data_IF_801997714163
#
_entry.id   IF_801997714163
#
_cell.length_a   1.000
_cell.length_b   1.000
_cell.length_c   1.000
_cell.angle_alpha   90.00
_cell.angle_beta   90.00
_cell.angle_gamma   90.00
#
_symmetry.space_group_name_H-M   'P 1'
#
loop_
_entity.id
_entity.type
_entity.pdbx_description
1 polymer ?
#
# COMPACT_ATOMS: atom_id res chain seq x y z
N UNK A 1 8.69 -6.20 6.92
CA UNK A 1 8.91 -7.21 5.99
C UNK A 1 7.78 -6.27 4.93
N UNK A 2 8.52 -6.43 3.37
CA UNK A 2 7.64 -5.53 2.95
C UNK A 2 6.73 -6.84 1.56
N UNK A 3 5.56 -6.05 1.83
CA UNK A 3 4.12 -7.02 0.86
C UNK A 3 4.11 -5.95 -0.21
N UNK A 4 4.03 -6.83 -1.51
CA UNK A 4 3.60 -6.80 -2.69
C UNK A 4 1.82 -6.66 -2.86
N UNK A 5 1.18 -5.67 -2.89
CA UNK A 5 -0.25 -5.81 -2.27
C UNK A 5 -1.14 -5.14 -4.07
N UNK A 6 -1.93 -5.81 -4.49
CA UNK A 6 -3.01 -5.60 -5.61
C UNK A 6 -4.18 -5.36 -4.99
N UNK A 7 -5.22 -5.10 -5.49
CA UNK A 7 -7.09 -5.30 -4.84
C UNK A 7 -7.01 -6.33 -4.47
N UNK A 8 -6.82 -7.49 -5.08
CA UNK A 8 -7.21 -9.19 -4.61
C UNK A 8 -6.11 -10.31 -3.72
N UNK A 9 -4.92 -8.87 -3.70
CA UNK A 9 -3.82 -10.31 -3.07
C UNK A 9 -2.53 -9.38 -2.08
N UNK A 10 -2.45 -10.35 -1.33
CA UNK A 10 -1.11 -9.83 -0.86
C UNK A 10 0.08 -10.59 -0.25
N UNK A 11 1.49 -10.59 -0.73
CA UNK A 11 2.16 -11.68 -0.67
C UNK A 11 3.65 -10.81 -0.17
N UNK A 12 4.84 -11.55 0.43
CA UNK A 12 5.53 -11.46 0.65
C UNK A 12 6.48 -10.87 -0.72
N UNK A 13 7.09 -9.70 -0.60
CA UNK A 13 8.28 -9.73 -2.09
C UNK A 13 9.20 -10.79 -1.70
N UNK A 14 9.84 -11.62 -2.63
CA UNK A 14 10.68 -12.82 -2.86
C UNK A 14 12.24 -12.51 -2.71
N UNK A 15 12.05 -11.14 -2.89
CA UNK A 15 13.83 -10.75 -2.52
C UNK A 15 13.78 -9.03 -2.16
N UNK A 16 13.69 -9.05 -0.78
CA UNK A 16 13.32 -7.88 -0.63
C UNK A 16 15.20 -7.06 -0.65
N UNK A 17 16.70 -7.53 -0.79
CA UNK A 17 17.55 -6.69 -1.03
C UNK A 17 17.57 -6.17 -2.72
N UNK A 18 16.87 -6.76 -3.76
CA UNK A 18 16.42 -6.23 -4.45
C UNK A 18 15.92 -5.36 -4.91
N UNK A 19 15.06 -4.94 -3.92
CA UNK A 19 13.19 -4.27 -3.72
C UNK A 19 14.21 -2.94 -3.56
N UNK A 20 13.44 -2.37 -4.87
CA UNK A 20 13.90 -0.87 -5.29
C UNK A 20 12.93 0.24 -4.97
N UNK A 21 12.53 1.13 -3.66
CA UNK A 21 11.02 2.11 -3.91
C UNK A 21 11.91 2.92 -4.56
N UNK A 22 10.46 3.08 -5.46
CA UNK A 22 10.48 4.70 -6.32
C UNK A 22 10.03 5.70 -5.29
N UNK A 23 8.89 5.72 -4.66
CA UNK A 23 8.59 6.26 -3.45
C UNK A 23 7.85 5.83 -2.38
N UNK A 24 7.86 6.47 -1.39
CA UNK A 24 7.38 5.94 0.06
C UNK A 24 7.06 6.65 0.69
N UNK A 25 5.39 7.39 1.11
CA UNK A 25 4.29 7.87 1.79
C UNK A 25 3.36 7.19 3.05
N UNK A 26 3.22 7.72 3.80
CA UNK A 26 1.72 7.38 4.58
C UNK A 26 0.86 8.34 3.94
N UNK A 27 -0.63 7.79 4.67
CA UNK A 27 -1.99 8.71 3.91
C UNK A 27 -1.60 9.91 4.94
N UNK A 28 -1.40 9.86 5.70
CA UNK A 28 -0.94 11.27 6.57
C UNK A 28 0.03 12.07 5.56
N UNK A 29 1.25 11.66 5.52
CA UNK A 29 1.97 12.78 4.89
C UNK A 29 1.31 13.28 3.66
N UNK A 30 0.70 12.39 2.62
CA UNK A 30 0.47 13.29 1.68
C UNK A 30 -0.39 14.12 1.98
N UNK A 31 -1.35 13.74 2.60
CA UNK A 31 -2.84 14.32 2.54
C UNK A 31 -2.13 16.04 3.43
N UNK A 32 -1.31 15.92 4.15
CA UNK A 32 -0.76 17.08 4.63
C UNK A 32 0.55 18.27 3.70
N UNK A 33 0.85 17.32 3.07
CA UNK A 33 2.25 17.84 2.87
C UNK A 33 1.56 18.34 1.00
N UNK A 34 0.86 17.59 0.51
CA UNK A 34 0.08 17.86 -0.94
C UNK A 34 -0.92 17.49 -0.72
N UNK A 35 -2.27 18.91 -0.09
CA UNK A 35 -3.32 18.71 -0.27
C UNK A 35 -3.79 18.36 -1.60
N UNK A 36 -4.66 17.36 -2.11
CA UNK A 36 -5.37 17.47 -3.33
C UNK A 36 -5.08 16.22 -4.41
N UNK A 37 -3.51 15.80 -3.76
CA UNK A 37 -2.57 15.49 -4.48
C UNK A 37 -3.06 14.03 -4.53
N UNK A 38 -3.13 13.01 -5.49
CA UNK A 38 -3.30 11.88 -5.13
C UNK A 38 -4.86 11.18 -4.79
N UNK A 39 -6.16 12.43 -4.89
CA UNK A 39 -7.32 12.60 -4.46
C UNK A 39 -7.92 11.64 -5.24
N UNK A 40 -7.72 11.04 -6.75
CA UNK A 40 -8.25 10.38 -7.28
C UNK A 40 -8.00 8.71 -6.90
N UNK A 41 -6.72 8.82 -6.45
CA UNK A 41 -6.67 7.40 -5.50
C UNK A 41 -7.27 6.72 -4.60
N UNK A 42 -6.97 7.68 -3.65
CA UNK A 42 -7.70 7.91 -2.50
C UNK A 42 -9.00 7.45 -2.96
N UNK A 43 -10.09 8.64 -3.51
CA UNK A 43 -11.69 8.33 -4.00
C UNK A 43 -11.93 6.92 -4.77
N UNK A 44 -10.76 6.43 -5.72
CA UNK A 44 -10.52 4.92 -6.00
C UNK A 44 -10.86 4.15 -5.14
N UNK A 45 -12.21 3.67 -5.07
CA UNK A 45 -13.25 2.57 -4.19
C UNK A 45 -11.91 1.58 -3.24
N UNK A 46 -11.10 1.83 -1.81
CA UNK A 46 -10.67 1.68 -1.45
C UNK A 46 -11.10 0.55 -0.37
N UNK A 47 -10.69 -0.50 -0.19
CA UNK A 47 -11.58 -1.57 0.34
C UNK A 47 -10.38 -1.75 1.76
N UNK A 48 -9.94 -0.59 2.30
CA UNK A 48 -9.36 -1.16 3.47
C UNK A 48 -8.94 -2.30 4.45
N UNK A 49 -10.43 -2.47 4.64
CA UNK A 49 -11.02 -3.55 5.36
C UNK A 49 -10.39 -5.10 4.80
N UNK A 50 -10.71 -5.32 3.35
CA UNK A 50 -10.04 -6.60 2.77
C UNK A 50 -8.59 -6.48 2.40
N UNK A 51 -7.69 -4.84 2.09
CA UNK A 51 -6.33 -4.69 2.02
C UNK A 51 -5.69 -5.25 3.06
N UNK A 52 -6.22 -5.17 4.55
CA UNK A 52 -5.44 -5.10 5.44
C UNK A 52 -5.40 -6.66 6.05
N UNK A 53 -6.88 -7.20 6.01
CA UNK A 53 -7.29 -8.50 6.08
C UNK A 53 -6.00 -9.51 4.83
N UNK A 54 -6.09 -9.14 3.55
CA UNK A 54 -4.99 -9.26 2.76
C UNK A 54 -3.38 -9.77 3.42
N UNK A 55 -3.23 -8.64 3.67
CA UNK A 55 -1.73 -8.40 4.44
C UNK A 55 -1.80 -9.22 5.69
N UNK A 56 -2.55 -9.42 6.48
CA UNK A 56 -2.47 -9.84 7.92
C UNK A 56 -2.47 -11.47 7.47
N UNK A 57 -2.97 -12.34 6.55
CA UNK A 57 -2.76 -13.31 5.64
C UNK A 57 -1.40 -13.66 5.34
N UNK A 58 -0.92 -12.62 4.90
CA UNK A 58 0.81 -12.33 3.80
C UNK A 58 1.26 -12.76 5.23
N UNK A 59 1.50 -12.15 6.49
CA UNK A 59 2.32 -12.17 7.48
C UNK A 59 2.22 -13.80 8.35
N UNK A 60 0.94 -13.95 8.26
CA UNK A 60 0.57 -15.36 9.33
C UNK A 60 0.94 -16.30 8.35
#
# INVERSE_FOLDING_TARGET
QILETTYTSARPVPDPQEYCPYVCFNDQEVLELWPGALGEVFELARDEELKLSLMAKAVG
#
